data_IF_498448412456
#
_entry.id   IF_498448412456
#
_cell.length_a   1.000
_cell.length_b   1.000
_cell.length_c   1.000
_cell.angle_alpha   90.00
_cell.angle_beta   90.00
_cell.angle_gamma   90.00
#
_symmetry.space_group_name_H-M   'P 1'
#
loop_
_entity.id
_entity.type
_entity.pdbx_description
1 polymer ?
#
# COMPACT_ATOMS: atom_id res chain seq x y z
N UNK A 1 0.49 6.54 7.31
CA UNK A 1 -0.07 8.08 7.17
C UNK A 1 -1.84 7.79 6.60
N UNK A 2 -2.15 7.28 5.72
CA UNK A 2 -3.69 6.91 4.91
C UNK A 2 -4.58 6.76 6.39
N UNK A 3 -4.46 5.64 7.07
CA UNK A 3 -5.44 4.88 8.50
C UNK A 3 -5.53 6.06 9.22
N UNK A 4 -6.79 6.81 9.56
CA UNK A 4 -7.55 7.54 10.04
C UNK A 4 -6.30 9.26 10.19
N UNK A 5 -5.93 9.65 9.09
CA UNK A 5 -4.82 10.38 8.75
C UNK A 5 -4.01 10.43 9.91
N UNK A 6 -3.23 9.67 10.25
CA UNK A 6 -2.64 9.73 11.24
C UNK A 6 -1.28 10.70 11.54
N UNK A 7 -0.46 10.48 10.43
CA UNK A 7 0.73 10.99 10.07
C UNK A 7 0.46 12.21 10.30
N UNK A 8 -0.60 13.31 9.15
CA UNK A 8 -1.11 14.41 9.26
C UNK A 8 -1.51 14.60 10.76
N UNK A 9 -2.48 14.38 11.67
CA UNK A 9 -2.63 14.13 12.72
C UNK A 9 -1.22 14.22 13.71
N UNK A 10 -0.13 13.80 13.85
CA UNK A 10 0.60 13.52 14.61
C UNK A 10 1.91 14.74 14.11
N UNK A 11 2.20 14.98 13.00
CA UNK A 11 2.44 16.20 12.08
C UNK A 11 1.80 17.69 12.77
N UNK A 12 0.86 17.96 12.82
CA UNK A 12 -0.17 18.82 13.26
C UNK A 12 -0.53 18.84 14.95
N UNK A 13 0.23 17.88 15.63
CA UNK A 13 0.56 17.86 17.05
C UNK A 13 2.17 18.43 17.15
N UNK A 14 2.97 18.05 16.65
CA UNK A 14 4.42 18.31 17.02
C UNK A 14 5.17 18.84 16.06
N UNK A 15 4.32 20.14 14.62
CA UNK A 15 4.55 21.26 14.63
C UNK A 15 4.79 22.38 15.20
N UNK A 16 6.03 23.37 14.73
CA UNK A 16 6.08 23.76 15.41
C UNK A 16 4.36 25.38 15.27
N UNK A 17 4.31 26.10 16.64
CA UNK A 17 3.77 27.37 16.50
C UNK A 17 3.54 27.84 15.35
N UNK A 18 4.75 28.76 15.44
CA UNK A 18 5.07 29.54 14.29
C UNK A 18 4.57 29.27 12.81
N UNK A 19 5.09 27.84 12.55
CA UNK A 19 4.60 26.89 11.04
C UNK A 19 3.06 26.94 11.30
N UNK A 20 2.69 26.49 12.51
CA UNK A 20 0.66 26.19 12.43
C UNK A 20 0.06 27.94 11.98
N UNK A 21 0.71 28.75 12.53
CA UNK A 21 0.03 30.22 12.34
C UNK A 21 0.42 30.65 10.91
N UNK A 22 1.61 30.46 10.65
CA UNK A 22 1.50 30.85 9.32
C UNK A 22 0.61 29.83 7.95
N UNK A 23 0.55 28.79 8.27
CA UNK A 23 -0.53 28.36 6.95
C UNK A 23 -2.02 28.74 7.56
N UNK A 24 -2.11 29.36 5.69
CA UNK A 24 -3.83 29.76 6.05
C UNK A 24 -4.42 28.83 5.20
N UNK A 25 -3.85 27.66 4.47
CA UNK A 25 -4.82 27.15 4.06
C UNK A 25 -3.97 25.75 3.49
N UNK A 26 -4.49 24.47 3.43
CA UNK A 26 -4.02 23.53 3.68
C UNK A 26 -4.77 22.58 1.97
N UNK A 27 -4.31 22.11 0.85
CA UNK A 27 -4.90 21.25 -0.20
C UNK A 27 -4.23 20.21 -0.28
N UNK A 28 -4.92 19.11 0.65
CA UNK A 28 -4.85 17.93 0.26
C UNK A 28 -5.41 16.85 -1.09
N UNK A 29 -4.89 16.23 -1.57
CA UNK A 29 -4.37 15.48 -2.89
C UNK A 29 -5.19 13.95 -2.64
N UNK A 30 -6.14 13.57 -3.09
CA UNK A 30 -6.43 11.97 -2.77
C UNK A 30 -7.19 11.60 -4.26
N UNK A 31 -6.64 10.62 -4.68
CA UNK A 31 -7.02 10.17 -6.00
C UNK A 31 -7.81 10.86 -7.15
N UNK A 32 -6.71 11.45 -7.69
CA UNK A 32 -7.27 12.90 -8.68
C UNK A 32 -6.21 11.98 -10.10
N UNK A 33 -7.32 10.25 -10.66
CA UNK A 33 -6.92 10.15 -11.42
C UNK A 33 -8.09 9.91 -12.74
N UNK A 34 -9.40 10.22 -12.03
CA UNK A 34 -10.81 9.74 -12.71
C UNK A 34 -10.99 11.21 -13.16
N UNK A 35 -12.00 11.16 -14.29
CA UNK A 35 -12.50 11.81 -15.11
C UNK A 35 -13.15 13.37 -14.48
N UNK A 36 -14.11 12.83 -13.83
CA UNK A 36 -14.71 14.38 -13.07
C UNK A 36 -14.10 14.08 -11.07
N UNK A 37 -13.92 15.30 -11.26
CA UNK A 37 -13.25 16.02 -9.91
C UNK A 37 -14.07 16.91 -9.06
N UNK A 38 -13.80 16.79 -7.44
CA UNK A 38 -14.36 16.92 -6.54
C UNK A 38 -13.78 17.99 -5.51
N UNK A 39 -13.83 19.22 -5.29
CA UNK A 39 -13.35 19.79 -4.10
C UNK A 39 -13.72 19.38 -2.84
N UNK A 40 -13.55 18.74 -1.94
CA UNK A 40 -13.85 18.56 -0.54
C UNK A 40 -14.00 19.26 0.34
N UNK A 41 -14.44 20.30 1.34
CA UNK A 41 -14.53 21.36 2.33
C UNK A 41 -15.30 21.25 3.03
N UNK A 42 -14.92 21.34 4.40
CA UNK A 42 -15.83 21.88 5.59
C UNK A 42 -15.97 22.94 6.37
N UNK A 43 -14.94 24.14 5.64
CA UNK A 43 -15.49 25.41 6.02
C UNK A 43 -15.37 26.46 5.18
N UNK A 44 -16.10 27.34 5.06
CA UNK A 44 -16.36 28.57 4.37
C UNK A 44 -15.41 29.49 4.34
N UNK A 45 -14.32 29.79 3.55
CA UNK A 45 -13.56 30.75 3.50
C UNK A 45 -13.90 32.26 3.95
N UNK A 46 -13.72 32.46 5.17
CA UNK A 46 -13.94 34.41 5.53
C UNK A 46 -13.22 35.44 4.46
N UNK A 47 -11.65 34.96 4.00
CA UNK A 47 -10.64 35.29 3.44
C UNK A 47 -11.31 35.72 2.03
N UNK A 48 -11.05 36.76 1.44
CA UNK A 48 -11.16 36.92 -0.36
C UNK A 48 -10.69 36.30 -0.83
N UNK A 49 -9.36 36.22 -0.22
CA UNK A 49 -7.95 35.26 -1.73
C UNK A 49 -8.28 34.45 -1.21
N UNK A 50 -9.19 33.26 -0.36
CA UNK A 50 -9.45 31.96 -0.23
C UNK A 50 -10.13 31.78 -0.97
N UNK A 51 -11.65 32.53 -1.06
CA UNK A 51 -12.91 32.39 -1.50
C UNK A 51 -12.06 32.87 -3.27
N UNK A 52 -11.43 33.53 -3.53
CA UNK A 52 -10.77 33.23 -5.11
C UNK A 52 -10.48 32.04 -5.27
N UNK A 53 -9.85 31.37 -4.40
CA UNK A 53 -8.89 30.31 -4.63
C UNK A 53 -10.19 29.59 -5.30
N UNK A 54 -11.04 29.33 -4.61
CA UNK A 54 -12.59 28.37 -4.96
C UNK A 54 -12.77 28.85 -6.54
N UNK A 55 -13.89 29.98 -6.76
CA UNK A 55 -13.35 30.44 -8.02
C UNK A 55 -12.53 30.14 -9.42
N UNK A 56 -11.26 30.32 -9.01
CA UNK A 56 -10.36 29.91 -9.85
C UNK A 56 -10.50 28.75 -10.17
N UNK A 57 -11.00 27.12 -9.41
CA UNK A 57 -10.81 26.12 -9.41
C UNK A 57 -12.35 26.07 -10.30
N UNK A 58 -13.22 26.79 -10.02
CA UNK A 58 -14.55 26.60 -11.23
C UNK A 58 -14.08 26.90 -12.53
N UNK A 59 -13.66 28.52 -12.51
CA UNK A 59 -13.36 29.11 -13.69
C UNK A 59 -11.86 28.11 -14.57
N UNK A 60 -11.56 27.18 -14.29
CA UNK A 60 -10.22 27.05 -14.64
C UNK A 60 -11.03 25.24 -15.31
N UNK A 61 -11.72 24.95 -14.31
CA UNK A 61 -12.41 23.67 -14.78
C UNK A 61 -12.98 23.85 -15.69
N UNK A 62 -14.37 24.92 -15.72
CA UNK A 62 -15.14 25.27 -16.90
C UNK A 62 -13.85 25.47 -18.28
N UNK A 63 -12.72 26.06 -18.26
CA UNK A 63 -12.18 26.71 -19.14
C UNK A 63 -11.72 25.28 -19.82
N UNK A 64 -11.47 24.11 -18.69
CA UNK A 64 -10.48 22.75 -19.34
C UNK A 64 -11.79 21.63 -19.55
N UNK A 65 -13.16 22.37 -19.57
CA UNK A 65 -13.87 21.37 -20.00
C UNK A 65 -13.91 20.02 -18.87
N UNK A 66 -13.45 20.13 -17.45
CA UNK A 66 -13.30 19.46 -16.91
C UNK A 66 -14.61 18.80 -15.74
N UNK A 67 -15.14 17.92 -15.66
CA UNK A 67 -16.63 18.24 -14.85
C UNK A 67 -15.67 18.16 -12.96
N UNK A 68 -16.14 18.96 -12.18
CA UNK A 68 -15.91 19.60 -11.33
C UNK A 68 -17.23 19.93 -10.42
N UNK A 69 -17.09 19.79 -9.06
CA UNK A 69 -17.91 20.13 -8.22
C UNK A 69 -17.19 20.88 -6.84
N UNK A 70 -17.47 21.82 -6.43
CA UNK A 70 -17.77 22.18 -4.97
C UNK A 70 -18.47 21.27 -3.84
N UNK A 71 -18.01 20.23 -3.33
CA UNK A 71 -18.49 19.81 -1.95
C UNK A 71 -18.45 20.25 -0.63
N UNK A 72 -19.36 20.51 -0.36
CA UNK A 72 -19.20 21.23 0.97
C UNK A 72 -19.84 20.35 2.02
N UNK A 73 -19.00 20.10 3.02
CA UNK A 73 -19.78 19.01 3.62
C UNK A 73 -19.14 19.54 5.58
N UNK A 74 -20.11 19.65 6.77
CA UNK A 74 -19.43 19.54 7.47
C UNK A 74 -19.15 18.45 8.43
N UNK A 75 -17.46 18.92 8.90
CA UNK A 75 -17.04 17.65 9.62
C UNK A 75 -18.49 16.59 10.89
N UNK A 76 -18.27 15.91 10.95
CA UNK A 76 -18.94 15.06 12.50
C UNK A 76 -18.15 15.00 13.53
N UNK A 77 -17.75 15.53 14.46
CA UNK A 77 -17.10 15.93 15.62
C UNK A 77 -17.07 14.89 16.27
N UNK A 78 -18.19 14.22 16.48
CA UNK A 78 -18.48 13.32 17.46
C UNK A 78 -17.73 11.73 16.55
N UNK A 79 -17.58 11.53 15.43
CA UNK A 79 -17.06 10.47 14.75
C UNK A 79 -15.77 10.25 15.31
N UNK A 80 -14.87 9.06 15.67
CA UNK A 80 -13.71 9.28 16.06
C UNK A 80 -12.65 9.00 14.43
N UNK A 81 -13.54 8.56 13.63
CA UNK A 81 -12.77 8.15 11.87
C UNK A 81 -13.33 9.34 10.93
N UNK A 82 -12.17 9.44 10.91
CA UNK A 82 -12.27 11.17 9.53
C UNK A 82 -12.23 10.65 8.64
N UNK A 83 -12.83 10.84 7.26
CA UNK A 83 -13.39 10.73 6.24
C UNK A 83 -12.69 11.02 4.94
N UNK A 84 -11.93 12.04 5.60
CA UNK A 84 -10.85 13.05 4.55
C UNK A 84 -10.10 13.95 5.59
N UNK A 85 -8.83 13.99 4.50
CA UNK A 85 -7.82 14.61 5.05
C UNK A 85 -7.56 15.85 5.78
N UNK A 86 -8.63 16.55 5.14
CA UNK A 86 -8.83 18.31 5.09
C UNK A 86 -9.90 18.39 7.09
N UNK A 87 -10.38 16.53 7.10
CA UNK A 87 -10.91 17.00 7.91
C UNK A 87 -9.81 17.15 9.87
N UNK A 88 -8.55 16.65 9.58
CA UNK A 88 -7.64 16.86 10.03
C UNK A 88 -7.28 17.94 10.96
N UNK A 89 -7.21 18.96 9.30
CA UNK A 89 -6.56 20.41 9.56
C UNK A 89 -7.99 20.98 10.50
N UNK A 90 -9.30 20.68 9.69
CA UNK A 90 -10.26 21.63 10.70
C UNK A 90 -10.24 21.47 12.35
N UNK A 91 -10.54 20.12 12.40
CA UNK A 91 -9.87 20.17 14.12
C UNK A 91 -9.26 21.18 14.84
N UNK A 92 -7.90 21.55 13.76
CA UNK A 92 -6.73 22.89 14.79
C UNK A 92 -7.49 24.50 14.05
N UNK A 93 -8.34 24.23 13.32
CA UNK A 93 -9.06 25.68 13.00
C UNK A 93 -8.18 26.30 11.46
N UNK A 94 -7.51 25.29 10.70
CA UNK A 94 -6.65 25.45 9.56
C UNK A 94 -7.65 25.16 8.72
N UNK A 95 -7.90 26.22 7.93
CA UNK A 95 -9.17 26.04 6.76
C UNK A 95 -7.96 25.00 5.80
N UNK A 96 -8.98 23.98 5.06
CA UNK A 96 -8.21 22.93 4.39
C UNK A 96 -9.46 22.52 3.28
N UNK A 97 -9.12 21.90 2.09
CA UNK A 97 -9.45 21.34 1.11
C UNK A 97 -9.19 19.92 0.34
N UNK A 98 -9.91 18.62 0.31
CA UNK A 98 -9.03 17.80 -0.58
C UNK A 98 -9.98 17.61 -1.82
N UNK A 99 -8.91 17.60 -2.61
CA UNK A 99 -9.57 17.25 -4.27
C UNK A 99 -9.27 15.69 -4.63
N UNK A 100 -10.34 15.12 -5.13
CA UNK A 100 -10.85 13.80 -5.26
C UNK A 100 -11.64 13.60 -6.64
N UNK A 101 -11.01 12.43 -6.79
CA UNK A 101 -11.94 12.15 -8.14
C UNK A 101 -13.24 11.24 -8.00
N UNK A 102 -13.46 11.16 -6.29
CA UNK A 102 -14.74 9.91 -5.85
C UNK A 102 -15.52 11.29 -5.23
N UNK A 103 -16.98 11.05 -5.01
CA UNK A 103 -17.90 11.72 -4.54
C UNK A 103 -17.95 11.88 -2.86
N UNK A 104 -17.63 10.28 -2.79
CA UNK A 104 -17.56 10.29 -1.36
C UNK A 104 -16.32 9.57 -1.26
N UNK A 105 -16.01 9.19 0.61
CA UNK A 105 -14.56 8.80 0.94
C UNK A 105 -14.88 7.36 0.92
N UNK A 106 -13.54 7.04 0.51
CA UNK A 106 -13.10 5.49 0.61
C UNK A 106 -13.22 5.38 1.75
N UNK A 107 -13.59 3.87 2.50
CA UNK A 107 -13.31 3.25 3.42
C UNK A 107 -11.62 2.99 3.68
N UNK A 108 -11.47 2.93 4.94
CA UNK A 108 -10.04 3.39 5.70
C UNK A 108 -9.10 2.09 5.57
N UNK A 109 -9.62 0.43 5.23
CA UNK A 109 -8.67 -0.62 4.96
C UNK A 109 -8.48 -0.87 3.59
N UNK A 110 -9.37 0.01 2.49
CA UNK A 110 -9.34 0.38 1.16
C UNK A 110 -8.97 1.32 0.12
N UNK A 111 -7.93 2.36 1.26
CA UNK A 111 -7.64 3.48 1.06
C UNK A 111 -6.02 2.95 -0.31
N UNK A 112 -5.77 2.06 0.78
CA UNK A 112 -4.64 1.31 0.33
C UNK A 112 -4.29 -0.09 -0.57
N UNK A 113 -5.19 0.65 -1.86
CA UNK A 113 -5.36 -0.77 -2.61
C UNK A 113 -3.90 -1.12 -3.00
N UNK A 114 -3.65 -2.97 -2.36
CA UNK A 114 -2.22 -3.51 -2.73
C UNK A 114 -2.51 -3.67 -4.21
N UNK A 115 -3.95 -3.67 -5.26
CA UNK A 115 -3.92 -3.71 -6.71
C UNK A 115 -3.99 -2.92 -6.93
N UNK A 116 -2.81 -2.23 -7.63
CA UNK A 116 -2.96 -0.78 -8.25
C UNK A 116 -4.23 -0.74 -9.07
N UNK A 117 -5.21 0.27 -9.08
CA UNK A 117 -5.78 0.19 -10.29
C UNK A 117 -5.59 0.99 -10.95
N UNK A 118 -5.59 0.41 -12.56
CA UNK A 118 -4.88 0.85 -13.96
C UNK A 118 -5.50 2.28 -13.87
N UNK A 119 -4.38 3.24 -13.80
CA UNK A 119 -4.44 4.76 -14.04
C UNK A 119 -4.39 5.11 -14.94
N UNK A 120 -5.45 5.95 -15.76
CA UNK A 120 -5.63 6.80 -16.77
C UNK A 120 -4.61 7.93 -16.53
N UNK A 121 -3.46 7.49 -17.36
CA UNK A 121 -2.21 8.52 -17.58
C UNK A 121 -2.43 9.75 -18.51
N UNK A 122 -3.40 10.00 -19.36
CA UNK A 122 -4.48 11.08 -19.64
C UNK A 122 -4.76 11.80 -19.18
N UNK A 123 -5.30 11.54 -18.15
CA UNK A 123 -6.30 12.02 -17.18
C UNK A 123 -5.74 12.39 -15.92
N UNK A 124 -4.80 11.95 -15.64
CA UNK A 124 -3.95 11.79 -14.58
C UNK A 124 -3.04 13.59 -14.63
N UNK A 125 -2.60 13.52 -16.10
CA UNK A 125 -1.95 14.85 -16.63
C UNK A 125 -2.61 15.70 -16.92
N UNK A 126 -4.01 15.55 -17.43
CA UNK A 126 -4.64 16.57 -17.82
C UNK A 126 -4.90 17.11 -15.91
N UNK A 127 -5.66 16.53 -15.43
CA UNK A 127 -5.93 16.93 -13.80
C UNK A 127 -4.68 17.71 -13.40
N UNK A 128 -3.36 17.19 -13.34
CA UNK A 128 -2.00 17.99 -12.98
C UNK A 128 -2.16 19.22 -13.86
N UNK A 129 -2.23 19.63 -14.54
CA UNK A 129 -2.04 20.30 -15.56
C UNK A 129 -3.17 21.15 -14.60
N UNK A 130 -4.68 20.71 -14.43
CA UNK A 130 -5.32 22.00 -14.09
C UNK A 130 -5.15 22.28 -12.48
N UNK A 131 -4.43 21.15 -11.57
CA UNK A 131 -3.88 21.89 -10.35
C UNK A 131 -2.89 22.89 -10.60
N UNK A 132 -2.20 22.84 -11.27
CA UNK A 132 -0.46 23.54 -11.55
C UNK A 132 -0.96 24.94 -12.06
N UNK A 133 -2.10 25.14 -13.16
CA UNK A 133 -2.67 25.91 -13.51
C UNK A 133 -3.38 26.81 -12.43
N UNK A 134 -4.08 26.16 -11.52
CA UNK A 134 -5.19 27.08 -10.67
C UNK A 134 -4.18 27.09 -9.70
N UNK A 135 -2.91 26.62 -9.01
CA UNK A 135 -1.78 27.41 -8.38
C UNK A 135 -1.09 28.32 -8.50
N UNK A 136 -0.91 28.12 -9.68
CA UNK A 136 -0.06 29.19 -10.49
C UNK A 136 -0.41 30.69 -10.12
N UNK A 137 -2.07 30.39 -10.99
CA UNK A 137 -2.91 31.70 -10.96
C UNK A 137 -3.27 32.53 -9.35
N UNK A 138 -3.36 31.98 -8.65
CA UNK A 138 -3.58 31.95 -7.31
C UNK A 138 -2.32 32.94 -6.23
N UNK A 139 -0.77 32.10 -6.72
CA UNK A 139 0.11 32.48 -6.08
C UNK A 139 0.56 33.75 -6.84
N UNK A 140 0.62 33.84 -8.05
CA UNK A 140 1.14 35.01 -8.87
C UNK A 140 0.31 35.78 -9.61
N UNK A 141 -1.07 35.84 -9.04
CA UNK A 141 -1.82 36.28 -9.81
C UNK A 141 -2.59 35.92 -11.25
N UNK A 142 -3.17 36.83 -12.09
CA UNK A 142 -4.15 36.44 -13.20
C UNK A 142 -3.15 37.22 -14.31
N UNK A 143 -2.31 37.15 -13.95
CA UNK A 143 -0.26 37.80 -15.25
C UNK A 143 -0.09 36.39 -15.16
N UNK A 144 -0.18 35.20 -15.04
CA UNK A 144 0.84 34.26 -14.94
C UNK A 144 0.46 33.91 -16.53
N UNK A 145 1.62 33.47 -17.70
CA UNK A 145 0.72 32.73 -19.05
C UNK A 145 0.73 31.64 -18.67
N UNK A 146 -0.37 30.91 -19.05
CA UNK A 146 -0.75 29.56 -19.15
C UNK A 146 0.10 28.62 -18.94
N UNK A 147 -0.26 27.36 -18.47
CA UNK A 147 1.07 26.44 -18.75
C UNK A 147 1.56 25.76 -20.01
N UNK A 148 2.08 26.61 -21.12
CA UNK A 148 2.42 25.57 -22.11
C UNK A 148 3.46 25.35 -23.00
N UNK A 149 3.40 24.44 -23.32
CA UNK A 149 4.64 23.67 -24.09
C UNK A 149 5.47 23.25 -22.78
N UNK A 150 6.86 23.44 -22.75
CA UNK A 150 7.89 23.09 -21.52
C UNK A 150 7.26 23.42 -20.59
N UNK A 151 6.35 24.18 -20.02
CA UNK A 151 6.29 24.16 -18.46
C UNK A 151 4.92 23.39 -17.89
N UNK A 152 4.08 22.37 -18.94
CA UNK A 152 3.16 21.73 -18.89
C UNK A 152 4.06 20.11 -17.99
N UNK A 153 2.93 19.51 -17.09
CA UNK A 153 3.48 18.57 -16.67
C UNK A 153 3.75 17.08 -18.07
N UNK A 154 5.20 16.77 -17.79
CA UNK A 154 5.74 15.47 -18.62
C UNK A 154 5.11 14.06 -18.40
N UNK A 155 4.05 13.66 -19.49
CA UNK A 155 3.74 12.46 -19.67
C UNK A 155 4.57 11.52 -19.21
N UNK A 156 5.75 11.49 -19.83
CA UNK A 156 6.99 10.38 -19.32
C UNK A 156 7.13 10.52 -17.87
N UNK A 157 7.48 11.03 -17.37
CA UNK A 157 7.36 11.49 -15.89
C UNK A 157 6.70 10.93 -15.22
N UNK A 158 5.45 11.16 -15.36
CA UNK A 158 4.34 10.43 -14.83
C UNK A 158 3.97 9.63 -14.97
N UNK A 159 4.31 8.69 -16.21
CA UNK A 159 4.39 7.51 -16.56
C UNK A 159 5.14 6.54 -15.55
N UNK A 160 6.39 7.25 -15.78
CA UNK A 160 7.51 6.17 -14.66
C UNK A 160 7.25 6.41 -13.52
N UNK A 161 6.77 7.78 -12.45
CA UNK A 161 6.12 7.52 -11.32
C UNK A 161 4.95 6.31 -11.39
N UNK A 162 4.07 6.33 -12.17
CA UNK A 162 3.08 5.26 -11.99
C UNK A 162 3.57 3.99 -11.79
N UNK A 163 3.99 3.86 -13.20
CA UNK A 163 4.80 2.19 -12.93
C UNK A 163 5.64 2.33 -11.35
N UNK A 164 6.76 2.89 -11.45
CA UNK A 164 7.43 2.67 -10.02
C UNK A 164 6.85 2.25 -8.71
N UNK A 165 5.56 3.10 -8.19
CA UNK A 165 4.47 3.35 -7.51
C UNK A 165 3.87 2.49 -7.44
N UNK A 166 3.08 1.63 -8.67
CA UNK A 166 2.28 0.62 -8.81
C UNK A 166 3.35 -1.05 -9.15
N UNK A 167 4.86 -0.87 -8.79
CA UNK A 167 5.58 -1.83 -8.68
C UNK A 167 5.90 -2.03 -7.20
N UNK A 168 5.94 -0.77 -6.31
CA UNK A 168 6.23 -1.10 -5.11
C UNK A 168 5.23 -0.87 -4.10
N UNK A 169 5.68 -1.29 -2.93
CA UNK A 169 4.33 -1.56 -1.85
C UNK A 169 4.08 -0.44 -1.03
N UNK A 170 3.04 0.21 -1.27
CA UNK A 170 2.96 1.60 -0.57
C UNK A 170 1.83 1.97 0.78
N UNK A 171 1.04 0.34 1.35
CA UNK A 171 0.66 -0.09 2.49
C UNK A 171 1.78 0.05 4.04
N UNK A 172 0.96 1.27 4.91
CA UNK A 172 2.05 1.50 6.49
C UNK A 172 2.18 0.24 6.47
N UNK A 173 2.19 -1.43 6.84
CA UNK A 173 2.55 -2.51 7.30
C UNK A 173 4.05 -2.40 6.08
N UNK A 174 4.20 -2.19 4.99
CA UNK A 174 4.93 -2.80 3.73
C UNK A 174 5.87 -1.48 3.73
N UNK A 175 5.19 -0.62 4.22
CA UNK A 175 6.46 0.75 3.91
C UNK A 175 7.86 1.35 5.55
N UNK A 176 7.79 0.26 5.33
CA UNK A 176 9.39 1.25 6.39
C UNK A 176 10.14 2.33 5.84
N UNK A 177 10.31 3.04 7.20
CA UNK A 177 11.18 4.22 7.30
C UNK A 177 12.84 4.20 6.24
N UNK A 178 12.93 3.40 5.70
CA UNK A 178 13.63 2.89 4.78
C UNK A 178 13.86 2.74 3.32
N UNK A 179 12.41 2.57 3.29
CA UNK A 179 12.20 2.04 2.16
C UNK A 179 12.82 2.83 0.36
N UNK A 180 12.80 2.60 -0.15
CA UNK A 180 13.65 2.88 -1.64
C UNK A 180 12.64 4.16 -2.07
N UNK A 181 11.51 4.04 -1.60
CA UNK A 181 10.09 4.94 -2.42
C UNK A 181 10.27 6.02 -1.48
N UNK A 182 10.50 6.23 -0.52
CA UNK A 182 11.22 7.33 0.49
C UNK A 182 11.97 8.04 -0.30
N UNK A 183 13.51 7.26 -0.30
CA UNK A 183 14.71 7.76 -1.07
C UNK A 183 14.09 8.73 -2.26
N UNK A 184 13.79 7.55 -3.45
CA UNK A 184 13.11 8.29 -4.77
C UNK A 184 12.27 9.54 -4.77
N UNK A 185 11.66 9.60 -3.55
CA UNK A 185 11.15 10.76 -3.41
C UNK A 185 11.94 12.33 -2.74
N UNK A 186 12.76 12.01 -2.10
CA UNK A 186 13.63 12.83 -1.65
C UNK A 186 14.27 13.36 -2.29
N UNK A 187 15.33 12.18 -3.55
CA UNK A 187 16.11 12.50 -4.28
C UNK A 187 15.53 13.25 -5.61
N UNK A 188 14.18 13.28 -6.23
CA UNK A 188 13.24 13.96 -6.86
C UNK A 188 12.89 15.25 -6.34
N UNK A 189 12.67 15.68 -5.08
CA UNK A 189 12.04 16.66 -4.41
C UNK A 189 13.66 17.79 -4.53
N UNK A 190 14.77 16.87 -4.14
CA UNK A 190 15.75 17.71 -4.11
C UNK A 190 16.59 17.85 -5.93
N UNK A 191 16.42 17.29 -6.45
CA UNK A 191 16.50 17.58 -8.02
C UNK A 191 15.24 18.55 -8.71
N UNK A 192 14.41 18.72 -8.29
CA UNK A 192 13.38 19.99 -9.01
C UNK A 192 12.99 21.23 -8.35
N UNK A 193 13.37 21.09 -6.70
CA UNK A 193 12.61 21.83 -5.66
C UNK A 193 14.07 22.76 -5.38
N UNK A 194 14.41 24.47 -4.90
CA UNK A 194 15.37 24.76 -4.53
C UNK A 194 15.67 24.51 -2.94
N UNK A 195 14.52 24.26 -2.34
CA UNK A 195 14.71 23.68 -1.05
C UNK A 195 13.82 22.66 -0.59
N UNK A 196 14.44 21.54 0.00
CA UNK A 196 13.52 20.38 0.33
C UNK A 196 14.26 20.19 1.82
N UNK A 197 13.13 20.19 3.11
CA UNK A 197 13.59 19.61 4.26
C UNK A 197 12.86 18.66 4.27
N UNK A 198 12.98 17.00 4.54
CA UNK A 198 12.34 16.24 5.19
C UNK A 198 11.96 16.34 6.65
N UNK A 199 10.93 16.30 6.83
CA UNK A 199 10.35 16.42 8.22
C UNK A 199 9.65 14.99 9.16
N UNK A 200 10.96 14.64 9.72
CA UNK A 200 10.94 13.31 10.82
C UNK A 200 9.95 13.80 11.55
N UNK A 201 9.26 13.64 11.79
CA UNK A 201 8.27 13.58 13.02
C UNK A 201 9.27 13.19 14.78
N UNK A 202 10.12 13.65 15.14
CA UNK A 202 10.63 12.91 16.45
C UNK A 202 9.77 12.84 17.25
N UNK A 203 9.88 11.39 17.89
CA UNK A 203 8.89 11.07 19.34
C UNK A 203 7.42 11.33 18.93
N UNK A 204 6.86 9.95 18.18
CA UNK A 204 5.65 10.31 17.93
C UNK A 204 4.50 10.23 19.55
N UNK A 205 3.99 11.24 19.77
CA UNK A 205 3.21 11.42 20.73
C UNK A 205 2.19 10.16 20.51
N UNK A 206 2.01 9.48 21.60
CA UNK A 206 0.94 8.06 21.69
C UNK A 206 -0.50 9.13 21.55
N UNK A 207 -1.08 9.40 20.47
CA UNK A 207 -2.47 9.56 20.17
C UNK A 207 -2.92 8.01 20.41
N UNK A 208 -4.87 8.37 20.43
CA UNK A 208 -5.54 6.88 20.76
C UNK A 208 -5.61 6.90 18.94
N UNK A 209 -5.27 5.26 18.66
CA UNK A 209 -5.31 4.91 17.36
C UNK A 209 -6.45 3.40 17.51
N UNK A 210 -7.19 3.75 16.50
CA UNK A 210 -8.00 2.23 16.14
C UNK A 210 -7.16 1.51 16.02
N UNK A 211 -6.07 1.16 15.75
CA UNK A 211 -5.35 0.07 14.80
C UNK A 211 -3.95 0.21 15.13
N UNK A 212 -3.14 -0.82 15.64
CA UNK A 212 -2.23 -1.25 16.22
C UNK A 212 -1.56 -2.88 15.10
N UNK A 213 -0.45 -2.26 14.07
CA UNK A 213 0.14 -2.66 13.29
C UNK A 213 1.16 -3.59 14.21
N UNK A 214 1.14 -5.18 13.70
CA UNK A 214 2.34 -6.08 13.91
C UNK A 214 2.76 -5.92 12.88
N UNK A 215 4.34 -5.76 13.28
CA UNK A 215 5.72 -5.80 12.51
C UNK A 215 5.62 -7.40 11.70
N UNK A 216 6.46 -7.33 10.17
CA UNK A 216 7.09 -8.36 9.63
C UNK A 216 7.13 -10.11 10.90
N UNK A 217 6.08 -10.76 10.47
CA UNK A 217 5.69 -11.95 11.79
C UNK A 217 6.90 -13.24 11.05
N UNK A 218 8.49 -12.87 11.45
CA UNK A 218 9.43 -13.71 10.89
C UNK A 218 8.81 -15.39 11.23
N UNK A 219 7.85 -15.78 10.36
CA UNK A 219 7.76 -17.40 10.32
C UNK A 219 8.32 -18.04 9.97
N UNK A 220 9.31 -18.88 10.55
CA UNK A 220 9.99 -20.03 10.01
C UNK A 220 8.52 -21.20 9.34
N UNK A 221 8.52 -21.23 8.65
CA UNK A 221 8.00 -22.40 7.67
C UNK A 221 9.16 -23.31 8.07
N UNK A 222 8.63 -24.77 8.92
CA UNK A 222 9.56 -25.62 8.69
C UNK A 222 8.64 -27.19 8.11
N UNK A 223 8.71 -27.06 6.38
CA UNK A 223 8.50 -28.11 5.76
C UNK A 223 9.30 -29.73 6.24
N UNK A 224 8.62 -30.15 7.02
CA UNK A 224 9.36 -31.73 8.03
C UNK A 224 8.38 -32.62 6.95
N UNK A 225 9.73 -33.45 5.79
CA UNK A 225 9.16 -34.87 5.20
C UNK A 225 8.51 -35.56 6.45
N UNK A 226 7.63 -36.07 6.41
CA UNK A 226 7.05 -37.04 7.13
C UNK A 226 7.35 -38.62 7.03
N UNK A 227 7.38 -39.22 7.92
CA UNK A 227 8.74 -40.54 8.00
C UNK A 227 8.39 -40.98 6.29
N UNK A 228 9.61 -40.69 5.43
CA UNK A 228 9.51 -41.64 4.02
C UNK A 228 9.34 -43.57 4.44
N UNK A 229 8.40 -44.45 3.45
CA UNK A 229 8.04 -45.08 3.28
C UNK A 229 9.38 -46.10 3.20
N UNK A 230 10.44 -45.55 2.50
CA UNK A 230 11.93 -46.13 2.86
C UNK A 230 12.08 -46.85 3.95
N UNK A 231 11.78 -46.24 5.00
CA UNK A 231 12.24 -46.05 6.48
C UNK A 231 11.69 -47.76 7.07
N UNK A 232 10.65 -47.65 7.18
CA UNK A 232 9.77 -48.62 7.34
C UNK A 232 10.36 -49.84 6.37
N UNK A 233 10.59 -49.95 5.35
CA UNK A 233 10.74 -51.08 4.46
C UNK A 233 12.56 -51.38 4.80
N UNK A 234 13.36 -50.43 4.91
CA UNK A 234 14.69 -50.56 5.21
C UNK A 234 14.96 -51.37 6.77
N UNK A 235 14.00 -51.18 7.60
CA UNK A 235 13.36 -51.64 8.81
C UNK A 235 12.85 -53.04 8.90
N UNK A 236 11.64 -53.08 7.85
CA UNK A 236 11.70 -54.78 7.70
C UNK A 236 12.65 -55.57 7.06
N UNK A 237 13.69 -54.96 6.03
CA UNK A 237 14.70 -55.31 5.37
C UNK A 237 15.63 -55.94 6.77
N UNK A 238 15.98 -55.28 7.77
CA UNK A 238 16.92 -55.06 8.34
C UNK A 238 16.29 -56.38 9.72
N UNK A 239 15.33 -56.67 10.07
CA UNK A 239 14.03 -57.42 10.97
C UNK A 239 13.83 -59.19 10.05
N UNK A 240 13.78 -59.13 9.09
CA UNK A 240 14.20 -59.88 8.21
C UNK A 240 15.68 -61.20 7.94
N UNK A 241 16.33 -59.61 8.09
CA UNK A 241 17.78 -60.56 8.08
C UNK A 241 18.12 -60.83 9.44
N UNK A 242 17.65 -60.25 10.48
CA UNK A 242 17.76 -60.41 11.69
C UNK A 242 17.23 -62.04 12.11
N UNK A 243 16.17 -62.05 11.81
CA UNK A 243 15.44 -63.37 12.05
C UNK A 243 16.33 -64.36 11.33
N UNK A 244 16.83 -64.30 10.29
CA UNK A 244 17.82 -65.07 9.09
C UNK A 244 18.33 -65.75 9.75
N UNK A 245 19.13 -64.92 10.10
CA UNK A 245 20.75 -65.38 11.05
C UNK A 245 20.71 -65.73 11.99
N UNK A 246 19.42 -65.38 13.03
CA UNK A 246 19.18 -65.89 14.28
C UNK A 246 18.69 -67.51 13.64
N UNK A 247 17.79 -68.01 13.13
CA UNK A 247 17.45 -69.03 12.95
C UNK A 247 18.93 -69.86 12.34
N UNK A 248 19.78 -69.47 11.69
CA UNK A 248 20.57 -70.09 10.99
C UNK A 248 21.79 -70.45 12.18
N UNK A 249 21.43 -69.42 13.23
CA UNK A 249 22.50 -69.66 14.34
C UNK A 249 22.61 -70.80 14.98
N UNK A 250 20.88 -70.59 15.83
CA UNK A 250 19.98 -72.25 16.28
C UNK A 250 19.64 -73.07 15.61
N UNK A 251 19.96 -73.71 14.19
CA UNK A 251 19.05 -74.55 13.76
C UNK A 251 20.20 -75.24 12.45
N UNK A 252 21.22 -74.65 12.06
CA UNK A 252 21.94 -74.63 11.22
C UNK A 252 21.40 -74.68 9.55
N UNK A 253 22.08 -74.77 8.32
CA UNK A 253 21.84 -73.98 7.28
C UNK A 253 21.07 -75.15 6.61
N UNK A 254 20.74 -76.31 7.03
CA UNK A 254 19.91 -77.11 5.74
C UNK A 254 18.31 -77.08 6.60
N UNK A 255 17.49 -76.46 7.77
CA UNK A 255 16.18 -75.92 7.61
C UNK A 255 16.05 -75.01 6.60
N UNK A 256 17.00 -73.58 6.52
CA UNK A 256 16.78 -72.70 5.93
C UNK A 256 16.42 -72.61 4.02
N UNK A 257 17.14 -73.93 3.95
CA UNK A 257 16.71 -74.51 2.32
C UNK A 257 15.64 -75.14 2.53
N UNK A 258 14.89 -75.49 3.62
CA UNK A 258 13.66 -76.18 3.46
C UNK A 258 12.72 -75.10 3.40
N UNK A 259 12.56 -74.37 4.20
CA UNK A 259 11.60 -73.64 3.94
C UNK A 259 11.70 -72.50 3.11
N UNK A 260 13.05 -72.20 2.18
CA UNK A 260 12.65 -71.73 1.04
C UNK A 260 12.32 -72.36 -0.16
N UNK A 261 12.30 -73.65 -0.17
CA UNK A 261 11.73 -74.36 -1.26
C UNK A 261 9.75 -74.82 -0.93
N UNK A 262 9.28 -74.68 0.74
CA UNK A 262 8.46 -74.37 1.22
C UNK A 262 7.52 -73.25 0.81
N UNK A 263 7.91 -72.48 0.80
CA UNK A 263 7.45 -70.91 0.14
C UNK A 263 7.83 -70.22 -0.88
N UNK A 264 8.72 -70.57 -1.99
CA UNK A 264 8.92 -70.99 -3.26
C UNK A 264 7.34 -72.11 -3.68
N UNK A 265 7.19 -72.95 -3.18
CA UNK A 265 6.42 -73.86 -3.60
C UNK A 265 5.09 -73.12 -3.44
N UNK A 266 4.76 -72.12 -2.60
CA UNK A 266 3.34 -72.25 -1.72
C UNK A 266 3.24 -70.61 -2.76
N UNK A 267 4.18 -69.86 -3.45
CA UNK A 267 4.10 -68.62 -4.24
C UNK A 267 3.98 -68.99 -5.68
N UNK A 268 4.71 -69.94 -6.43
CA UNK A 268 4.35 -70.48 -7.22
C UNK A 268 3.31 -71.55 -7.36
N UNK A 269 2.16 -71.68 -7.11
CA UNK A 269 1.21 -72.73 -7.15
C UNK A 269 1.42 -73.78 -8.20
N UNK A 270 1.41 -74.95 -7.68
CA UNK A 270 1.79 -75.97 -8.88
C UNK A 270 1.15 -76.55 -9.98
N UNK A 271 1.59 -76.60 -11.14
CA UNK A 271 0.80 -76.98 -12.37
C UNK A 271 -0.50 -77.92 -12.52
N UNK A 272 -1.53 -77.78 -12.40
CA UNK A 272 -2.67 -78.59 -12.44
C UNK A 272 -2.20 -79.16 -13.64
N UNK A 273 -1.67 -80.68 -13.66
CA UNK A 273 -1.74 -81.71 -14.41
C UNK A 273 -3.27 -82.37 -13.88
N UNK A 274 -4.21 -82.30 -15.14
CA UNK A 274 -4.94 -83.01 -15.69
C UNK A 274 -4.94 -85.25 -15.18
#
# INVERSE_FOLDING_TARGET
>A
GRLNYYGTRQWMHNAAPTVLDGLKFALCLDQIAGPKLYLHFSRNPKDLNLQRLYTLFEETAARMEIPFELVHKKINVSNAEMAWEHEAFAYKKILAATLSDRPVPIPQFTRSDPVAPNVDVPTLERNLLFVSEVLAQYLYGSQVPKLTGNTQPSTRHISSWVQYLSANPRSTPHLPKDSPVYAAFEQTMTKYLSEFQRDDVPNPVEMRTDFKFYGEIQMQMKVHSTKPLSFDLLLFVFICLYLLALNVYFKGFEDVLAVKDTLLGAYFGKPKSQ
#
